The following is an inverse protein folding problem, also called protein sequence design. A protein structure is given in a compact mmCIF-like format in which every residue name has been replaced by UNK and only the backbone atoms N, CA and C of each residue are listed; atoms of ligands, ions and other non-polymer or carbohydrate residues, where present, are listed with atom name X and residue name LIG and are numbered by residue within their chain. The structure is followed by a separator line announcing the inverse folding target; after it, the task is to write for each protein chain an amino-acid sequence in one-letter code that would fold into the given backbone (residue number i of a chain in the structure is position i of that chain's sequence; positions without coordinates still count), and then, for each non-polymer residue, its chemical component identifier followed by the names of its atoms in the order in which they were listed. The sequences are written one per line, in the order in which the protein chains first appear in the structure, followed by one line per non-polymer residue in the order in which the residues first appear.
data_IF_481634908252
#
_entry.id   IF_481634908252
#
_cell.length_a   1.000
_cell.length_b   1.000
_cell.length_c   1.000
_cell.angle_alpha   90.00
_cell.angle_beta   90.00
_cell.angle_gamma   90.00
#
_symmetry.space_group_name_H-M   'P 1'
#
loop_
_entity.id
_entity.type
_entity.pdbx_description
1 polymer ?
#
# COMPACT_ATOMS: atom_id res chain seq x y z
N UNK A 1 -10.87 -12.20 6.13
CA UNK A 1 -11.85 -11.22 5.85
C UNK A 1 -12.42 -10.13 7.12
N UNK A 2 -11.91 -10.68 8.05
CA UNK A 2 -12.46 -9.75 9.23
C UNK A 2 -11.37 -9.05 10.23
N UNK A 3 -10.62 -8.53 9.77
CA UNK A 3 -9.31 -7.73 10.48
C UNK A 3 -9.91 -6.68 10.94
N UNK A 4 -10.83 -5.79 10.33
CA UNK A 4 -11.16 -4.24 10.78
C UNK A 4 -12.41 -4.47 11.90
N UNK A 5 -13.40 -5.05 11.30
CA UNK A 5 -14.68 -5.45 12.63
C UNK A 5 -14.05 -5.67 13.67
N UNK A 6 -12.93 -6.44 13.76
CA UNK A 6 -12.92 -7.61 15.15
C UNK A 6 -11.60 -6.59 15.92
N UNK A 7 -11.05 -5.59 15.55
CA UNK A 7 -9.83 -5.49 15.55
C UNK A 7 -10.70 -3.61 16.30
N UNK A 8 -11.57 -3.04 15.64
CA UNK A 8 -12.56 -2.19 15.80
C UNK A 8 -13.23 -2.97 17.43
N UNK A 9 -14.21 -3.52 17.35
CA UNK A 9 -14.60 -4.51 18.33
C UNK A 9 -13.71 -4.67 19.99
N UNK A 10 -12.47 -5.23 19.56
CA UNK A 10 -11.30 -5.11 20.82
C UNK A 10 -10.94 -3.99 21.35
N UNK A 11 -10.61 -3.03 20.25
CA UNK A 11 -9.81 -1.86 20.77
C UNK A 11 -11.02 -0.57 21.05
N UNK A 12 -12.44 -0.86 21.17
CA UNK A 12 -13.33 -0.03 21.03
C UNK A 12 -13.43 1.12 20.23
N UNK A 13 -12.94 1.16 19.12
CA UNK A 13 -12.56 1.75 18.56
C UNK A 13 -13.49 1.73 17.48
N UNK A 14 -14.12 2.92 16.05
CA UNK A 14 -14.65 2.88 14.81
C UNK A 14 -13.85 2.15 14.05
N UNK A 15 -14.47 1.76 13.01
CA UNK A 15 -13.51 1.11 11.96
C UNK A 15 -12.93 1.77 11.24
N UNK A 16 -13.30 3.19 10.82
CA UNK A 16 -12.58 3.87 10.27
C UNK A 16 -11.37 4.64 10.81
N UNK A 17 -11.55 4.45 12.50
CA UNK A 17 -10.10 4.71 13.32
C UNK A 17 -9.42 3.56 13.05
N UNK A 18 -9.78 1.84 13.15
CA UNK A 18 -9.10 1.45 12.87
C UNK A 18 -8.06 1.47 11.16
N UNK A 19 -8.74 2.25 10.41
CA UNK A 19 -8.10 2.22 9.15
C UNK A 19 -7.08 3.31 9.03
N UNK A 20 -7.23 4.48 9.41
CA UNK A 20 -6.51 5.41 9.75
C UNK A 20 -5.24 5.32 10.33
N UNK A 21 -5.48 4.73 11.95
CA UNK A 21 -4.76 4.80 13.26
C UNK A 21 -3.79 3.15 13.24
N UNK A 22 -4.61 2.46 12.50
CA UNK A 22 -3.65 1.18 12.65
C UNK A 22 -2.91 0.83 10.98
N UNK A 23 -3.91 1.13 9.90
CA UNK A 23 -3.47 0.56 8.83
C UNK A 23 -3.04 1.20 7.60
N UNK A 24 -3.37 2.45 8.05
CA UNK A 24 -2.69 3.70 7.13
C UNK A 24 -1.52 4.55 7.85
N UNK A 25 -1.45 4.45 9.06
CA UNK A 25 -0.62 5.31 10.07
C UNK A 25 0.99 5.66 9.86
N UNK A 26 1.53 4.49 8.98
CA UNK A 26 2.77 4.59 8.21
C UNK A 26 2.66 4.93 6.94
N UNK A 27 1.84 4.68 5.69
CA UNK A 27 1.61 5.46 4.64
C UNK A 27 1.38 7.06 4.60
N UNK A 28 2.56 7.62 3.48
CA UNK A 28 2.98 9.38 3.74
C UNK A 28 1.25 9.85 3.03
N UNK A 29 0.54 9.62 2.69
CA UNK A 29 -0.60 10.14 2.02
C UNK A 29 -1.65 9.49 3.05
N UNK A 30 -1.71 8.10 3.69
CA UNK A 30 -3.04 7.57 3.92
C UNK A 30 -3.88 7.01 3.26
N UNK A 31 -2.72 6.60 1.90
CA UNK A 31 -3.81 5.29 0.78
C UNK A 31 -3.61 4.29 0.93
N UNK A 32 -4.12 3.51 0.43
CA UNK A 32 -4.36 1.84 -0.08
C UNK A 32 -3.66 1.71 -0.95
N UNK A 33 -2.67 0.78 -1.29
CA UNK A 33 -2.31 0.19 -2.81
C UNK A 33 -3.58 -0.42 -3.45
N UNK A 34 -3.77 0.68 -4.63
CA UNK A 34 -4.40 0.08 -5.38
C UNK A 34 -3.90 -1.47 -6.11
N UNK A 35 -4.92 -1.86 -7.18
CA UNK A 35 -4.72 -2.53 -8.13
C UNK A 35 -4.51 -1.60 -9.71
N UNK A 36 -4.56 -0.71 -9.54
CA UNK A 36 -4.55 0.46 -10.60
C UNK A 36 -3.08 0.78 -10.22
N UNK A 37 -2.59 1.23 -8.66
CA UNK A 37 -0.82 1.81 -8.91
C UNK A 37 0.23 0.75 -9.03
N UNK A 38 -0.51 -0.78 -8.94
CA UNK A 38 0.53 -1.83 -9.52
C UNK A 38 0.52 -2.24 -10.62
N UNK A 39 -0.69 -1.55 -11.41
CA UNK A 39 -0.63 -1.87 -12.98
C UNK A 39 0.19 -1.30 -14.14
N UNK A 40 -0.15 -0.12 -13.40
CA UNK A 40 0.30 1.44 -13.60
C UNK A 40 2.41 1.28 -13.73
N UNK A 41 2.68 0.66 -12.46
CA UNK A 41 4.01 0.72 -12.29
C UNK A 41 4.36 -0.45 -13.04
N UNK A 42 3.73 -1.66 -13.03
CA UNK A 42 4.18 -2.64 -13.80
C UNK A 42 4.17 -2.42 -15.55
N UNK A 43 3.22 -1.68 -15.81
CA UNK A 43 3.22 -1.18 -16.93
C UNK A 43 4.23 -0.09 -17.40
N UNK A 44 4.61 1.20 -16.65
CA UNK A 44 5.85 1.56 -17.00
C UNK A 44 7.37 0.80 -17.00
N UNK A 45 7.37 -0.14 -16.30
CA UNK A 45 8.46 -0.89 -15.99
C UNK A 45 8.92 -1.83 -17.40
N UNK A 46 7.74 -2.41 -17.66
CA UNK A 46 7.45 -2.98 -18.92
C UNK A 46 7.51 -2.24 -20.28
N UNK A 47 7.51 -0.96 -20.49
CA UNK A 47 7.29 0.17 -21.63
C UNK A 47 8.75 1.05 -21.36
N UNK A 48 9.75 0.67 -20.54
CA UNK A 48 11.01 1.23 -20.61
C UNK A 48 11.91 0.47 -21.72
N UNK A 49 12.26 1.34 -22.45
CA UNK A 49 13.61 1.42 -23.83
C UNK A 49 14.35 0.52 -23.58
N UNK A 50 14.76 -0.10 -22.74
CA UNK A 50 15.98 -0.87 -22.61
C UNK A 50 16.02 -1.50 -20.84
N UNK A 51 16.75 -2.65 -21.32
CA UNK A 51 16.75 -3.24 -20.05
C UNK A 51 17.69 -3.21 -18.43
N UNK A 52 17.76 -1.93 -18.81
CA UNK A 52 18.39 -1.11 -17.63
C UNK A 52 17.74 -1.32 -16.20
N UNK A 53 16.45 -1.39 -15.82
CA UNK A 53 15.82 -1.34 -15.18
C UNK A 53 15.82 -3.04 -14.46
N UNK A 54 16.80 -3.93 -15.07
CA UNK A 54 16.50 -5.19 -15.05
C UNK A 54 16.44 -5.34 -13.38
N UNK A 55 16.49 -6.55 -12.40
CA UNK A 55 16.55 -6.95 -11.08
C UNK A 55 16.87 -5.87 -9.98
N UNK A 56 15.94 -5.13 -10.43
CA UNK A 56 15.20 -4.30 -9.41
C UNK A 56 14.63 -4.83 -8.50
N UNK A 57 14.16 -4.47 -7.45
CA UNK A 57 12.64 -4.83 -6.67
C UNK A 57 11.90 -3.12 -6.61
N UNK A 58 10.38 -3.32 -6.77
CA UNK A 58 10.17 -1.72 -6.73
C UNK A 58 9.00 -1.96 -5.74
N UNK A 59 9.04 -1.04 -4.72
CA UNK A 59 7.93 -0.82 -3.45
C UNK A 59 7.05 -0.30 -3.77
N UNK A 60 5.20 -0.80 -3.98
CA UNK A 60 4.63 0.13 -4.22
C UNK A 60 3.90 0.29 -3.16
N UNK A 61 3.97 1.37 -1.96
CA UNK A 61 3.66 1.01 -0.53
C UNK A 61 3.00 2.70 -0.19
N UNK A 62 3.52 3.52 -0.87
CA UNK A 62 2.39 4.96 -0.61
C UNK A 62 3.85 5.46 0.76
N UNK A 63 5.39 5.04 0.69
CA UNK A 63 6.01 5.00 1.99
C UNK A 63 5.76 4.34 3.37
N UNK A 64 4.91 2.79 3.36
CA UNK A 64 4.54 2.21 3.82
C UNK A 64 6.11 2.05 4.30
N UNK A 65 6.94 1.22 3.68
CA UNK A 65 8.09 1.16 3.46
C UNK A 65 9.28 1.78 2.61
N UNK A 66 10.24 2.49 2.97
CA UNK A 66 11.41 2.94 2.06
C UNK A 66 12.40 1.62 2.31
N UNK A 67 13.07 1.66 0.77
CA UNK A 67 14.37 0.70 0.70
C UNK A 67 15.50 1.78 1.26
#
# INVERSE_FOLDING_TARGET
EKQIPEQARELGISEEEVVRTMMLKETVDGEFTTVSDVAETATFIAAFPSSALTGQSIVVSHGWFMQ
#
